data_IF_098640942246
#
_entry.id   IF_098640942246
#
_cell.length_a   1.000
_cell.length_b   1.000
_cell.length_c   1.000
_cell.angle_alpha   90.00
_cell.angle_beta   90.00
_cell.angle_gamma   90.00
#
_symmetry.space_group_name_H-M   'P 1'
#
loop_
_entity.id
_entity.type
_entity.pdbx_description
1 polymer ?
#
# COMPACT_ATOMS: atom_id res chain seq x y z
N UNK A 1 2.67 4.34 12.30
CA UNK A 1 1.03 4.66 13.16
C UNK A 1 0.45 3.38 12.84
N UNK A 2 0.06 3.55 11.17
CA UNK A 2 -1.01 1.90 10.89
C UNK A 2 -0.80 1.15 11.17
N UNK A 3 1.03 -0.04 11.56
CA UNK A 3 0.72 -0.54 12.44
C UNK A 3 0.20 -1.28 13.66
N UNK A 4 0.36 0.24 14.68
CA UNK A 4 0.24 0.09 15.57
C UNK A 4 -1.08 0.46 16.17
N UNK A 5 -1.82 0.88 15.49
CA UNK A 5 -3.01 1.50 15.47
C UNK A 5 -4.05 -0.18 15.06
N UNK A 6 -3.37 -1.03 14.13
CA UNK A 6 -4.20 -2.28 13.84
C UNK A 6 -5.00 -2.12 12.80
N UNK A 7 -4.77 -0.65 11.92
CA UNK A 7 -5.59 -0.24 11.27
C UNK A 7 -6.32 -1.51 10.11
N UNK A 8 -4.88 -1.64 9.49
CA UNK A 8 -5.55 -2.91 8.63
C UNK A 8 -5.79 -3.92 8.89
N UNK A 9 -5.24 -4.71 10.38
CA UNK A 9 -5.93 -5.83 10.96
C UNK A 9 -7.43 -5.73 11.41
N UNK A 10 -7.78 -4.59 11.52
CA UNK A 10 -9.07 -3.90 12.11
C UNK A 10 -10.01 -4.89 10.83
N UNK A 11 -9.71 -3.91 9.31
CA UNK A 11 -10.13 -3.70 8.48
C UNK A 11 -10.44 -5.07 7.44
N UNK A 12 -9.68 -6.03 7.76
CA UNK A 12 -10.08 -7.29 7.54
C UNK A 12 -10.11 -8.48 8.67
N UNK A 13 -10.57 -8.20 9.68
CA UNK A 13 -10.64 -9.14 10.77
C UNK A 13 -11.98 -9.69 10.84
N UNK A 14 -12.61 -9.55 9.91
CA UNK A 14 -14.10 -10.68 9.59
C UNK A 14 -13.88 -11.31 8.11
N UNK A 15 -12.72 -11.13 7.80
CA UNK A 15 -12.48 -11.95 6.39
C UNK A 15 -11.55 -13.31 6.78
N UNK A 16 -11.33 -13.74 5.57
CA UNK A 16 -10.53 -15.17 5.38
C UNK A 16 -8.99 -14.14 5.21
N UNK A 17 -8.61 -12.71 4.84
CA UNK A 17 -7.24 -12.43 4.74
C UNK A 17 -6.35 -12.72 6.20
N UNK A 18 -5.37 -13.35 6.59
CA UNK A 18 -4.61 -12.78 7.16
C UNK A 18 -3.85 -11.50 7.47
N UNK A 19 -3.41 -10.71 7.97
CA UNK A 19 -2.73 -9.06 7.84
C UNK A 19 -1.45 -10.09 8.43
N UNK A 20 -0.25 -9.42 8.13
CA UNK A 20 1.02 -9.87 8.43
C UNK A 20 2.15 -8.35 7.88
N UNK A 21 2.41 -7.60 9.43
CA UNK A 21 3.64 -7.31 9.57
C UNK A 21 4.76 -7.30 9.34
N UNK A 22 5.73 -6.94 9.06
CA UNK A 22 7.19 -6.62 8.92
C UNK A 22 7.36 -6.79 10.91
N UNK A 23 8.47 -7.40 11.27
CA UNK A 23 8.94 -7.31 12.98
C UNK A 23 9.04 -6.17 12.85
N UNK A 24 9.99 -5.93 14.34
CA UNK A 24 10.28 -4.59 15.27
C UNK A 24 11.28 -4.35 14.40
N UNK A 25 12.47 -4.79 13.82
CA UNK A 25 13.72 -4.37 13.46
C UNK A 25 13.51 -3.81 12.00
N UNK A 26 12.94 -5.26 10.94
CA UNK A 26 12.11 -4.54 10.37
C UNK A 26 11.33 -3.34 9.82
N UNK A 27 10.08 -2.93 10.38
CA UNK A 27 9.50 -1.67 10.76
C UNK A 27 10.31 -0.60 10.84
N UNK A 28 11.31 -0.62 12.05
CA UNK A 28 12.55 0.69 11.86
C UNK A 28 13.42 0.72 10.78
N UNK A 29 13.75 -0.35 9.86
CA UNK A 29 14.14 -0.12 8.50
C UNK A 29 13.43 0.70 7.53
N UNK A 30 12.14 0.27 7.21
CA UNK A 30 10.80 0.74 6.33
C UNK A 30 10.76 2.02 7.10
N UNK A 31 10.45 2.47 8.38
CA UNK A 31 10.51 3.64 8.55
C UNK A 31 12.17 4.77 8.41
N UNK A 32 13.04 4.28 8.51
CA UNK A 32 14.39 4.88 8.42
C UNK A 32 14.58 5.44 7.13
N UNK A 33 13.92 4.45 6.06
CA UNK A 33 13.81 4.45 4.54
C UNK A 33 12.80 5.19 3.85
N UNK A 34 11.31 5.33 4.82
CA UNK A 34 10.96 6.61 4.33
C UNK A 34 11.20 7.91 4.82
N UNK A 35 11.22 8.00 6.21
CA UNK A 35 11.65 9.34 6.62
C UNK A 35 12.80 10.09 5.95
N UNK A 36 14.12 9.02 6.17
CA UNK A 36 15.38 9.63 5.78
C UNK A 36 16.35 9.71 4.68
N UNK A 37 15.31 8.14 3.47
CA UNK A 37 16.02 8.83 2.42
C UNK A 37 14.42 9.17 1.06
N UNK A 38 13.28 8.54 1.24
CA UNK A 38 12.26 8.59 0.58
C UNK A 38 11.82 10.42 0.66
N UNK A 39 11.48 10.66 1.38
CA UNK A 39 10.73 11.97 1.68
C UNK A 39 11.51 13.14 1.79
N UNK A 40 13.33 12.94 1.65
CA UNK A 40 14.05 14.31 1.83
C UNK A 40 14.75 13.81 0.35
N UNK A 41 14.46 12.59 -0.51
CA UNK A 41 15.20 12.23 -1.97
C UNK A 41 16.95 11.94 -1.75
N UNK A 42 17.41 11.35 -0.34
CA UNK A 42 18.61 11.56 -0.34
C UNK A 42 19.23 10.46 -1.58
N UNK A 43 18.89 9.35 -0.89
CA UNK A 43 18.89 7.82 -1.39
C UNK A 43 17.73 7.11 -2.03
N UNK A 44 17.53 6.91 -2.80
CA UNK A 44 15.81 6.41 -3.67
C UNK A 44 16.43 4.66 -3.52
N UNK A 45 17.35 4.57 -4.16
CA UNK A 45 17.93 3.43 -4.70
C UNK A 45 18.39 2.49 -3.47
N UNK A 46 18.56 3.33 -2.35
CA UNK A 46 18.99 2.53 -1.10
C UNK A 46 17.77 2.34 -0.33
N UNK A 47 16.94 3.36 -0.65
CA UNK A 47 15.05 3.02 -0.08
C UNK A 47 14.92 1.80 -0.33
N UNK A 48 14.56 2.17 -1.89
CA UNK A 48 14.53 0.70 -2.61
C UNK A 48 14.72 -1.03 -1.82
N UNK A 49 15.85 -0.68 -2.34
CA UNK A 49 16.68 -2.13 -1.66
C UNK A 49 16.29 -2.52 0.13
N UNK A 50 16.33 -2.06 0.47
CA UNK A 50 15.79 -1.76 1.72
C UNK A 50 13.73 -2.10 1.71
N UNK A 51 13.79 -1.61 1.21
CA UNK A 51 12.16 -1.75 1.55
C UNK A 51 11.94 -3.61 0.61
N UNK A 52 12.42 -3.46 -0.24
CA UNK A 52 12.47 -5.16 -1.10
C UNK A 52 12.56 -6.49 -0.47
N UNK A 53 14.19 -5.57 0.56
CA UNK A 53 14.66 -7.08 1.24
C UNK A 53 13.17 -7.13 2.53
N UNK A 54 13.02 -6.18 2.90
CA UNK A 54 12.21 -5.97 4.25
C UNK A 54 10.65 -7.18 3.31
N UNK A 55 10.48 -6.53 2.13
CA UNK A 55 8.96 -7.46 1.81
C UNK A 55 9.58 -9.00 1.59
N UNK A 56 10.97 -9.25 0.83
CA UNK A 56 11.04 -10.82 0.95
C UNK A 56 11.70 -11.20 1.87
N UNK A 57 11.69 -10.25 3.13
CA UNK A 57 11.41 -11.61 4.16
C UNK A 57 9.92 -11.92 4.87
N UNK A 58 8.94 -11.05 4.33
CA UNK A 58 7.67 -11.11 4.36
C UNK A 58 7.00 -12.48 3.31
N UNK A 59 7.29 -12.50 1.98
CA UNK A 59 7.55 -13.13 1.02
C UNK A 59 7.72 -14.70 1.56
N UNK A 60 8.68 -14.58 2.12
CA UNK A 60 9.82 -16.05 2.81
C UNK A 60 8.64 -16.29 3.89
N UNK A 61 7.45 -15.86 4.27
CA UNK A 61 6.48 -16.47 5.71
C UNK A 61 5.64 -16.43 4.93
N UNK A 62 5.36 -16.78 3.86
CA UNK A 62 4.09 -17.16 2.98
C UNK A 62 2.92 -16.62 2.63
N UNK A 63 3.27 -15.00 2.30
CA UNK A 63 2.39 -13.79 2.15
C UNK A 63 2.18 -14.13 0.76
N UNK A 64 1.10 -13.87 0.07
CA UNK A 64 0.43 -13.94 -1.44
C UNK A 64 0.41 -12.49 -1.99
N UNK A 65 0.68 -11.82 -1.09
CA UNK A 65 0.64 -10.14 -1.79
C UNK A 65 0.91 -9.44 -0.32
N UNK A 66 1.21 -8.00 -1.19
CA UNK A 66 1.96 -7.14 -0.34
C UNK A 66 0.82 -5.48 -0.47
N UNK A 67 0.78 -4.84 0.96
CA UNK A 67 -0.14 -3.85 0.89
C UNK A 67 0.95 -2.82 1.18
N UNK A 68 1.10 -1.49 0.12
CA UNK A 68 1.37 -0.14 0.11
C UNK A 68 0.82 0.29 0.95
N UNK A 69 0.88 0.49 2.11
CA UNK A 69 -0.03 1.36 3.60
C UNK A 69 0.59 2.80 3.32
N UNK A 70 1.53 3.33 2.49
CA UNK A 70 2.44 4.89 2.34
C UNK A 70 2.68 5.14 1.14
N UNK A 71 2.27 6.34 1.02
CA UNK A 71 2.10 7.05 -0.31
C UNK A 71 3.91 7.29 -0.45
N UNK A 72 4.71 7.67 0.17
CA UNK A 72 5.82 7.59 0.01
C UNK A 72 6.79 6.52 -0.98
N UNK A 73 6.03 5.16 -0.38
CA UNK A 73 6.49 3.96 -1.10
C UNK A 73 6.10 3.89 -2.18
N UNK A 74 5.07 4.02 -2.44
CA UNK A 74 4.80 3.98 -3.97
C UNK A 74 5.41 4.64 -4.85
N UNK A 75 6.15 5.48 -4.33
CA UNK A 75 7.29 5.93 -4.92
C UNK A 75 8.71 5.55 -5.96
N UNK A 76 8.97 4.23 -5.05
CA UNK A 76 9.97 3.69 -5.02
C UNK A 76 9.98 2.42 -5.31
N UNK A 77 8.86 1.37 -5.08
CA UNK A 77 8.43 0.27 -5.20
C UNK A 77 7.52 0.13 -6.10
N UNK A 78 7.95 -1.13 -6.75
CA UNK A 78 6.59 -1.18 -8.57
C UNK A 78 6.41 -2.51 -8.58
N UNK A 79 5.68 -3.48 -8.71
CA UNK A 79 5.25 -4.41 -9.17
C UNK A 79 6.46 -5.40 -9.57
N UNK A 80 6.64 -5.13 -10.87
CA UNK A 80 8.16 -5.22 -11.09
C UNK A 80 9.27 -6.00 -9.96
N UNK A 81 9.20 -5.30 -9.16
CA UNK A 81 10.06 -5.57 -7.85
C UNK A 81 10.18 -6.92 -7.13
N UNK A 82 8.96 -7.44 -7.10
CA UNK A 82 8.69 -8.34 -6.27
C UNK A 82 7.81 -9.93 -6.90
N UNK A 83 8.24 -10.81 -6.06
CA UNK A 83 7.63 -11.70 -7.22
C UNK A 83 5.44 -11.80 -6.82
N UNK A 84 5.39 -11.37 -5.86
CA UNK A 84 4.13 -10.88 -5.51
C UNK A 84 3.23 -9.92 -5.58
N UNK A 85 2.08 -9.82 -6.21
CA UNK A 85 1.82 -8.71 -6.73
C UNK A 85 1.46 -7.81 -5.39
N UNK A 86 1.46 -6.49 -5.85
CA UNK A 86 1.45 -5.37 -5.15
C UNK A 86 -0.03 -4.65 -4.98
N UNK A 87 -0.65 -4.30 -4.06
CA UNK A 87 -1.45 -3.18 -3.94
C UNK A 87 -1.58 -2.19 -3.22
N UNK A 88 -1.65 -0.89 -3.78
CA UNK A 88 -1.38 0.07 -3.66
C UNK A 88 -2.64 0.76 -3.01
N UNK A 89 -2.69 0.91 -1.86
CA UNK A 89 -4.11 1.75 -0.89
C UNK A 89 -4.64 3.11 -1.69
N UNK A 90 -3.21 4.19 -2.18
CA UNK A 90 -3.36 5.35 -2.65
C UNK A 90 -4.66 4.92 -4.11
N UNK A 91 -3.60 4.17 -4.92
CA UNK A 91 -4.43 3.73 -6.20
C UNK A 91 -6.19 3.18 -5.92
N UNK A 92 -5.76 2.21 -5.42
CA UNK A 92 -7.27 1.82 -4.82
C UNK A 92 -8.68 2.52 -4.48
N UNK A 93 -8.04 3.61 -3.38
CA UNK A 93 -8.81 4.73 -3.09
C UNK A 93 -9.20 5.73 -4.33
N UNK A 94 -8.13 5.80 -5.33
CA UNK A 94 -8.46 6.61 -6.40
C UNK A 94 -9.01 6.08 -7.20
N UNK A 95 -9.04 5.27 -7.45
CA UNK A 95 -10.00 3.76 -8.94
C UNK A 95 -11.64 4.34 -8.02
N UNK A 96 -11.34 4.13 -6.74
CA UNK A 96 -12.56 3.94 -5.77
C UNK A 96 -13.72 5.21 -6.16
N UNK A 97 -12.62 6.20 -5.35
CA UNK A 97 -13.39 7.47 -6.02
C UNK A 97 -13.82 7.99 -7.52
N UNK A 98 -13.08 7.78 -8.46
CA UNK A 98 -13.41 8.02 -9.90
C UNK A 98 -14.53 7.01 -10.06
N UNK A 99 -14.53 5.50 -9.89
CA UNK A 99 -16.01 4.99 -10.31
C UNK A 99 -16.94 5.18 -9.39
N UNK A 100 -16.87 5.90 -8.10
CA UNK A 100 -18.36 6.48 -7.69
C UNK A 100 -19.29 7.95 -8.17
N UNK A 101 -17.81 8.80 -8.57
CA UNK A 101 -18.35 9.85 -9.32
C UNK A 101 -18.54 9.55 -11.09
N UNK A 102 -18.25 8.85 -11.41
CA UNK A 102 -18.76 8.12 -12.75
C UNK A 102 -19.86 7.99 -13.37
N UNK A 103 -20.60 7.01 -11.58
CA UNK A 103 -21.90 6.51 -11.46
C UNK A 103 -22.90 7.23 -11.51
N UNK A 104 -22.59 8.35 -10.84
CA UNK A 104 -23.61 9.57 -10.32
C UNK A 104 -23.85 10.64 -11.89
N UNK A 105 -22.77 10.81 -12.52
CA UNK A 105 -22.74 11.19 -13.98
C UNK A 105 -23.55 10.60 -14.73
N UNK A 106 -23.83 9.00 -14.93
CA UNK A 106 -25.19 8.40 -15.44
C UNK A 106 -26.82 8.52 -14.68
N UNK A 107 -26.78 8.97 -13.84
CA UNK A 107 -27.80 9.20 -13.37
C UNK A 107 -28.77 10.61 -13.61
N UNK A 108 -27.81 11.42 -12.95
CA UNK A 108 -28.06 12.98 -13.44
C UNK A 108 -28.48 12.66 -15.39
N UNK A 109 -28.13 12.28 -16.08
CA UNK A 109 -28.40 12.25 -17.36
C UNK A 109 -30.30 11.77 -17.35
N UNK A 110 -30.50 11.24 -16.33
CA UNK A 110 -32.34 10.13 -16.34
C UNK A 110 -32.82 11.11 -15.58
N UNK A 111 -32.62 11.98 -14.54
CA UNK A 111 -33.27 13.33 -14.10
C UNK A 111 -33.45 14.43 -14.33
N UNK A 112 -34.19 14.80 -15.54
CA UNK A 112 -34.65 15.88 -16.36
C UNK A 112 -34.10 16.81 -16.97
N UNK A 113 -34.46 16.20 -18.51
CA UNK A 113 -34.98 17.40 -19.45
C UNK A 113 -35.96 16.90 -20.10
N UNK A 114 -37.15 16.31 -19.32
CA UNK A 114 -38.66 16.59 -20.33
C UNK A 114 -39.23 18.03 -19.85
#
# INVERSE_FOLDING_TARGET
GTVRTGLYQDAFGETNVEVISPDKRDQDVVMESIYMEIKPRINLSKAKNQLIRVAGKLIDRGIEMIIIGCTDICLVVKDTDLPVPIVDSLEVLAEKIVSMASKEGSDVCKQGYI
#
